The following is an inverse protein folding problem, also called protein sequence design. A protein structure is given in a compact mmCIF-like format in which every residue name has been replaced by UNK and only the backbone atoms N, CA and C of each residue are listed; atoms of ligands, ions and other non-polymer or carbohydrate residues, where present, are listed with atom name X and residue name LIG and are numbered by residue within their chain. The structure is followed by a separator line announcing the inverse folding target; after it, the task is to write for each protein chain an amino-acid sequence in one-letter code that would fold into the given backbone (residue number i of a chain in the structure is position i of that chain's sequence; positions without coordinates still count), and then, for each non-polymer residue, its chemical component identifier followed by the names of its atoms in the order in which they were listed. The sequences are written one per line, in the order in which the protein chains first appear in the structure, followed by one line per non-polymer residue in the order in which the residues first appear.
data_IF_362130195362
#
_entry.id   IF_362130195362
#
_cell.length_a   1.000
_cell.length_b   1.000
_cell.length_c   1.000
_cell.angle_alpha   90.00
_cell.angle_beta   90.00
_cell.angle_gamma   90.00
#
_symmetry.space_group_name_H-M   'P 1'
#
loop_
_entity.id
_entity.type
_entity.pdbx_description
1 polymer ?
#
# COMPACT_ATOMS: atom_id res chain seq x y z
N UNK A 1 28.78 4.04 -12.09
CA UNK A 1 27.39 5.01 -11.11
C UNK A 1 26.71 4.05 -11.70
N UNK A 2 26.33 3.48 -10.38
CA UNK A 2 24.88 2.73 -10.25
C UNK A 2 23.77 3.43 -10.08
N UNK A 3 23.11 3.59 -11.21
CA UNK A 3 21.74 3.94 -11.14
C UNK A 3 20.54 3.05 -10.53
N UNK A 4 20.62 3.92 -9.24
CA UNK A 4 19.21 3.62 -7.94
C UNK A 4 17.90 4.07 -8.63
N UNK A 5 17.25 3.33 -9.74
CA UNK A 5 16.15 2.97 -10.05
C UNK A 5 14.98 2.76 -8.96
N UNK A 6 14.44 4.13 -8.42
CA UNK A 6 13.50 4.28 -7.54
C UNK A 6 12.02 4.67 -7.76
N UNK A 7 11.29 4.32 -7.34
CA UNK A 7 9.81 4.75 -7.66
C UNK A 7 9.23 5.13 -5.87
N UNK A 8 7.95 5.70 -5.47
CA UNK A 8 7.39 6.10 -4.39
C UNK A 8 5.96 5.33 -4.56
N UNK A 9 5.70 4.28 -3.90
CA UNK A 9 4.53 3.47 -3.96
C UNK A 9 3.21 4.67 -3.03
N UNK A 10 2.50 4.70 -4.13
CA UNK A 10 1.05 5.61 -3.32
C UNK A 10 -0.24 4.27 -3.16
N UNK A 11 -0.80 4.30 -2.71
CA UNK A 11 -2.07 3.22 -2.30
C UNK A 11 -2.21 2.56 -1.32
N UNK A 12 -3.44 1.70 -1.40
CA UNK A 12 -3.49 0.59 -0.83
C UNK A 12 -3.37 -0.83 -1.64
N UNK A 13 -3.80 -0.62 -2.58
CA UNK A 13 -3.49 -2.11 -3.47
C UNK A 13 -2.31 -3.17 -3.19
N UNK A 14 -1.07 -2.74 -2.91
CA UNK A 14 -0.60 -4.01 -2.32
C UNK A 14 -0.24 -4.20 -0.86
N UNK A 15 -1.66 -3.86 0.00
CA UNK A 15 -1.06 -4.10 1.54
C UNK A 15 -1.77 -5.75 1.62
N UNK A 16 -0.86 -5.89 2.60
CA UNK A 16 0.17 -5.22 3.67
C UNK A 16 1.22 -5.35 3.33
N UNK A 17 2.05 -5.97 2.22
CA UNK A 17 3.39 -6.06 1.59
C UNK A 17 4.21 -4.87 1.49
N UNK A 18 3.32 -3.83 0.44
CA UNK A 18 4.00 -2.03 0.40
C UNK A 18 2.51 -1.27 1.28
N UNK A 19 3.23 -0.27 1.66
CA UNK A 19 2.60 1.01 2.42
C UNK A 19 2.64 1.72 1.90
N UNK A 20 1.83 3.44 2.14
CA UNK A 20 2.05 4.55 1.12
C UNK A 20 3.48 5.07 1.77
N UNK A 21 3.93 5.71 0.55
CA UNK A 21 5.07 5.97 0.48
C UNK A 21 6.46 5.53 0.95
N UNK A 22 6.22 3.88 0.97
CA UNK A 22 7.31 3.13 0.53
C UNK A 22 8.59 3.79 -0.76
N UNK A 23 9.59 3.80 -0.50
CA UNK A 23 10.41 3.64 -1.56
C UNK A 23 10.73 2.32 -1.54
N UNK A 24 10.43 2.06 -3.67
CA UNK A 24 11.31 0.76 -3.96
C UNK A 24 11.98 0.95 -5.13
N UNK A 25 12.90 -0.13 -4.77
CA UNK A 25 13.96 0.08 -5.82
C UNK A 25 13.89 -1.55 -6.76
N UNK A 26 13.91 -0.76 -8.12
CA UNK A 26 13.51 -1.64 -9.35
C UNK A 26 14.67 -1.95 -10.06
N UNK A 27 14.83 -3.23 -10.81
CA UNK A 27 15.45 -3.16 -12.05
C UNK A 27 14.68 -3.22 -13.43
N UNK A 28 15.24 -2.16 -14.38
CA UNK A 28 14.63 -2.06 -15.76
C UNK A 28 14.19 -3.26 -16.37
N UNK A 29 13.15 -3.54 -17.06
CA UNK A 29 12.66 -4.38 -17.39
C UNK A 29 13.48 -4.96 -18.78
N UNK A 30 14.72 -4.49 -19.55
CA UNK A 30 15.17 -5.08 -20.47
C UNK A 30 16.01 -5.77 -19.37
N UNK A 31 16.77 -5.51 -18.53
CA UNK A 31 17.56 -6.17 -17.90
C UNK A 31 17.21 -7.57 -16.74
N UNK A 32 16.22 -7.43 -16.77
CA UNK A 32 15.12 -8.57 -16.12
C UNK A 32 13.59 -8.73 -16.67
N UNK A 33 13.19 -9.95 -17.04
CA UNK A 33 11.87 -9.92 -17.59
C UNK A 33 11.31 -10.50 -16.55
N UNK A 34 9.90 -9.93 -16.06
CA UNK A 34 9.35 -10.54 -14.91
C UNK A 34 8.83 -11.99 -15.16
N UNK A 35 8.61 -12.33 -13.85
CA UNK A 35 8.05 -13.81 -13.91
C UNK A 35 7.22 -13.89 -12.46
N UNK A 36 6.21 -15.08 -12.59
CA UNK A 36 5.03 -14.73 -11.40
C UNK A 36 5.42 -14.76 -10.26
N UNK A 37 4.87 -14.22 -8.94
CA UNK A 37 5.04 -13.95 -8.02
C UNK A 37 6.01 -12.37 -7.97
N UNK A 38 6.11 -11.96 -8.80
CA UNK A 38 6.94 -10.57 -9.01
C UNK A 38 6.73 -9.40 -8.59
N UNK A 39 6.90 -7.92 -7.84
CA UNK A 39 6.08 -7.02 -8.05
C UNK A 39 7.08 -6.23 -9.39
N UNK A 40 5.91 -5.71 -10.14
CA UNK A 40 6.32 -4.95 -11.19
C UNK A 40 5.85 -3.82 -11.23
N UNK A 41 6.82 -2.49 -11.47
CA UNK A 41 5.91 -1.26 -11.80
C UNK A 41 5.27 -1.42 -13.08
N UNK A 42 4.60 -1.03 -14.15
CA UNK A 42 4.41 -0.64 -15.27
C UNK A 42 3.40 0.71 -15.67
N UNK A 43 3.09 0.62 -16.85
CA UNK A 43 2.24 2.07 -17.01
C UNK A 43 0.81 1.37 -17.30
N UNK A 44 0.13 2.17 -16.75
CA UNK A 44 -1.54 1.18 -17.41
C UNK A 44 -1.77 1.21 -18.82
N UNK A 45 -2.31 -0.38 -18.95
CA UNK A 45 -2.29 -0.66 -20.53
C UNK A 45 -3.63 -0.15 -20.79
N UNK A 46 -4.66 0.54 -19.62
CA UNK A 46 -5.63 0.79 -20.30
C UNK A 46 -5.90 2.40 -21.16
N UNK A 47 -4.12 2.76 -21.39
CA UNK A 47 -4.09 4.24 -21.65
C UNK A 47 -4.14 5.04 -20.76
N UNK A 48 -4.31 5.37 -19.56
CA UNK A 48 -4.79 6.32 -18.47
C UNK A 48 -3.25 7.19 -18.26
N UNK A 49 -2.46 7.03 -18.83
CA UNK A 49 -0.62 7.29 -18.40
C UNK A 49 -0.15 7.22 -16.86
N UNK A 50 -1.63 6.15 -16.20
CA UNK A 50 -1.27 6.53 -14.50
C UNK A 50 0.57 5.23 -14.45
N UNK A 51 1.09 5.45 -13.64
CA UNK A 51 1.84 4.15 -12.95
C UNK A 51 1.43 3.30 -11.92
N UNK A 52 1.38 1.74 -12.46
CA UNK A 52 0.76 0.67 -11.64
C UNK A 52 1.80 0.22 -10.89
N UNK A 53 1.96 -0.60 -9.54
CA UNK A 53 2.01 -1.27 -9.10
C UNK A 53 1.65 -2.39 -8.62
N UNK A 54 1.87 -3.60 -9.32
CA UNK A 54 1.39 -4.55 -8.96
C UNK A 54 2.03 -6.12 -8.92
N UNK A 55 1.54 -7.14 -8.82
CA UNK A 55 2.44 -8.60 -8.87
C UNK A 55 1.69 -9.17 -10.01
N UNK A 56 2.70 -9.95 -10.81
CA UNK A 56 2.31 -10.71 -12.02
C UNK A 56 2.08 -12.36 -11.36
N UNK A 57 1.00 -12.44 -11.85
CA UNK A 57 0.40 -13.53 -10.74
C UNK A 57 0.47 -14.93 -11.96
N UNK A 58 -0.10 -14.22 -13.38
CA UNK A 58 0.75 -15.37 -14.23
C UNK A 58 1.04 -14.86 -15.52
N UNK A 59 2.00 -15.18 -16.77
CA UNK A 59 2.31 -15.04 -17.83
C UNK A 59 1.62 -15.77 -18.45
N UNK A 60 1.06 -15.44 -19.85
CA UNK A 60 0.40 -16.12 -20.85
C UNK A 60 0.84 -15.85 -22.08
N UNK A 61 0.45 -17.44 -22.83
CA UNK A 61 0.98 -18.31 -23.96
C UNK A 61 1.51 -16.50 -25.15
N UNK A 62 0.99 -15.75 -24.89
CA UNK A 62 0.96 -14.65 -25.88
C UNK A 62 1.73 -13.35 -25.28
N UNK A 63 2.54 -14.27 -24.20
CA UNK A 63 3.82 -13.31 -23.35
C UNK A 63 2.98 -12.18 -22.71
N UNK A 64 2.13 -11.77 -22.79
CA UNK A 64 1.45 -10.75 -21.62
C UNK A 64 1.51 -10.99 -20.23
N UNK A 65 1.57 -10.32 -19.09
CA UNK A 65 1.37 -10.78 -17.76
C UNK A 65 -0.46 -10.15 -17.34
N UNK A 66 -0.40 -11.10 -16.90
CA UNK A 66 -1.85 -10.86 -15.88
C UNK A 66 -1.24 -10.59 -14.42
N UNK A 67 -1.79 -9.25 -13.86
CA UNK A 67 -1.40 -8.38 -12.80
C UNK A 67 -2.59 -8.53 -11.65
N UNK A 68 -1.87 -8.28 -10.53
CA UNK A 68 -2.79 -8.18 -9.52
C UNK A 68 -2.16 -7.61 -8.14
N UNK A 69 -2.61 -6.58 -7.47
CA UNK A 69 -2.53 -6.02 -6.34
C UNK A 69 -2.81 -7.01 -5.13
N UNK A 70 -2.16 -7.24 -3.93
CA UNK A 70 -1.88 -8.15 -3.02
C UNK A 70 -3.34 -7.96 -2.01
N UNK A 71 -3.69 -6.53 -2.36
CA UNK A 71 -4.92 -6.51 -1.41
C UNK A 71 -6.29 -6.74 -2.60
N UNK A 72 -6.44 -6.63 -3.66
CA UNK A 72 -7.60 -6.74 -4.93
C UNK A 72 -8.01 -8.05 -4.77
N UNK A 73 -9.24 -8.32 -5.39
CA UNK A 73 -9.79 -9.33 -4.87
C UNK A 73 -10.19 -10.12 -6.49
N UNK A 74 -9.84 -9.31 -7.22
CA UNK A 74 -10.02 -9.70 -8.71
C UNK A 74 -8.32 -9.38 -9.63
N UNK A 75 -7.93 -10.07 -10.51
CA UNK A 75 -6.64 -9.26 -11.14
C UNK A 75 -6.96 -8.55 -12.20
N UNK A 76 -6.31 -7.36 -12.51
CA UNK A 76 -6.44 -6.19 -13.29
C UNK A 76 -6.97 -6.98 -14.54
N UNK A 77 -7.97 -5.56 -15.25
CA UNK A 77 -8.86 -5.93 -16.09
C UNK A 77 -8.32 -6.26 -17.96
N UNK A 78 -6.91 -6.00 -17.63
CA UNK A 78 -6.33 -5.31 -18.61
C UNK A 78 -4.81 -6.46 -18.81
N UNK A 79 -4.38 -7.37 -19.34
CA UNK A 79 -3.40 -8.26 -19.75
C UNK A 79 -2.11 -7.13 -19.72
N UNK A 80 -1.00 -7.21 -19.29
CA UNK A 80 -0.12 -6.09 -19.00
C UNK A 80 1.00 -6.71 -20.76
N UNK A 81 1.09 -5.92 -21.36
CA UNK A 81 2.52 -6.14 -22.58
C UNK A 81 3.77 -6.21 -21.78
N UNK A 82 4.80 -6.62 -22.63
CA UNK A 82 5.84 -6.19 -21.87
C UNK A 82 6.36 -5.28 -22.48
N UNK A 83 6.15 -4.59 -23.24
CA UNK A 83 6.76 -2.90 -23.76
C UNK A 83 6.20 -1.79 -22.83
N UNK A 84 4.96 -2.47 -21.73
CA UNK A 84 4.60 -1.38 -20.34
C UNK A 84 5.47 -1.58 -18.85
N UNK A 85 5.66 -2.64 -19.21
CA UNK A 85 6.57 -2.89 -18.06
C UNK A 85 8.07 -1.78 -17.79
N UNK A 86 7.85 -0.80 -17.32
CA UNK A 86 8.98 -0.13 -16.34
C UNK A 86 10.09 -1.00 -15.76
N UNK A 87 9.94 -1.69 -14.74
CA UNK A 87 10.91 -2.81 -14.38
C UNK A 87 10.26 -3.75 -13.27
N UNK A 88 11.04 -4.52 -12.77
CA UNK A 88 10.61 -5.23 -11.59
C UNK A 88 11.34 -5.22 -10.05
N UNK A 89 10.39 -4.87 -9.11
CA UNK A 89 10.99 -4.39 -7.72
C UNK A 89 11.83 -5.55 -7.71
N UNK A 90 12.96 -4.98 -6.63
CA UNK A 90 13.57 -5.94 -6.03
C UNK A 90 13.99 -5.91 -4.37
N UNK A 91 13.53 -4.69 -3.96
CA UNK A 91 13.19 -3.82 -2.44
C UNK A 91 12.91 -2.90 -2.30
N UNK A 92 13.21 -2.34 -1.54
CA UNK A 92 12.73 -0.69 -0.88
C UNK A 92 13.53 -0.41 0.51
N UNK A 93 12.59 0.89 0.55
CA UNK A 93 12.92 1.32 2.01
C UNK A 93 11.71 1.86 2.66
N UNK A 94 11.52 1.88 3.77
CA UNK A 94 9.98 1.94 5.27
C UNK A 94 10.48 3.03 6.02
N UNK A 95 10.45 4.16 5.24
CA UNK A 95 11.05 5.40 6.36
C UNK A 95 12.69 5.53 6.57
N UNK A 96 13.11 4.77 7.64
CA UNK A 96 14.99 4.04 7.58
C UNK A 96 14.98 2.95 7.52
N UNK A 97 13.77 2.08 7.74
CA UNK A 97 14.06 0.50 7.31
C UNK A 97 14.32 0.11 6.11
N UNK A 98 15.19 -1.13 6.13
CA UNK A 98 15.57 -1.91 4.32
C UNK A 98 13.63 -2.60 4.56
N UNK A 99 13.25 -2.05 3.23
CA UNK A 99 11.91 -3.28 3.10
C UNK A 99 12.42 -4.48 1.94
N UNK A 100 12.14 -5.46 2.55
CA UNK A 100 12.25 -6.59 1.70
C UNK A 100 10.96 -6.84 0.42
N UNK A 101 11.27 -7.17 -0.62
CA UNK A 101 10.19 -7.32 -1.31
C UNK A 101 9.99 -9.02 -1.82
N UNK A 102 9.08 -9.48 -1.62
CA UNK A 102 9.11 -10.95 -1.83
C UNK A 102 9.02 -11.17 -3.71
N UNK A 103 10.00 -11.68 -4.45
CA UNK A 103 10.28 -12.48 -5.53
C UNK A 103 9.92 -13.41 -6.33
N UNK A 104 9.03 -13.82 -7.32
CA UNK A 104 9.00 -15.05 -8.06
C UNK A 104 8.02 -15.93 -7.05
N UNK A 105 8.67 -17.68 -6.50
CA UNK A 105 7.68 -18.46 -6.01
C UNK A 105 7.55 -18.01 -5.00
N UNK A 106 8.28 -17.18 -4.17
CA UNK A 106 8.39 -16.87 -2.91
C UNK A 106 7.22 -15.63 -2.54
N UNK A 107 7.56 -15.09 -4.11
CA UNK A 107 6.05 -13.76 -3.78
C UNK A 107 4.99 -14.49 -4.26
N UNK A 108 4.69 -15.52 -4.87
CA UNK A 108 3.81 -16.23 -5.59
C UNK A 108 2.82 -16.99 -3.77
N UNK A 109 3.94 -17.41 -2.96
CA UNK A 109 3.24 -17.82 -1.72
C UNK A 109 2.95 -16.47 -1.16
N UNK A 110 3.87 -15.96 -0.68
CA UNK A 110 2.93 -14.64 0.11
C UNK A 110 1.79 -13.71 -0.81
N UNK A 111 1.87 -13.59 -2.04
CA UNK A 111 0.52 -13.27 -2.27
C UNK A 111 -0.47 -14.52 -2.28
N UNK A 112 -1.05 -15.48 -1.85
CA UNK A 112 -1.55 -16.38 -1.78
C UNK A 112 -1.65 -16.21 -0.21
N UNK A 113 -0.78 -16.06 0.92
CA UNK A 113 -1.59 -15.45 2.51
C UNK A 113 -1.41 -14.23 1.92
N UNK A 114 -1.60 -13.13 1.64
CA UNK A 114 -2.36 -12.23 1.42
C UNK A 114 -3.90 -12.25 1.24
N UNK A 115 -4.02 -12.82 -0.14
CA UNK A 115 -5.18 -13.06 -0.32
C UNK A 115 -6.19 -14.03 -0.04
N UNK A 116 -5.67 -14.87 1.11
CA UNK A 116 -6.41 -15.23 2.21
C UNK A 116 -6.79 -14.46 3.49
N UNK A 117 -5.72 -13.64 3.71
CA UNK A 117 -6.23 -12.53 4.85
C UNK A 117 -6.78 -11.64 4.04
N UNK A 118 -6.97 -11.10 2.96
CA UNK A 118 -8.08 -10.43 2.35
C UNK A 118 -9.59 -10.72 2.32
N UNK A 119 -9.32 -12.05 1.69
CA UNK A 119 -11.05 -12.73 1.93
C UNK A 119 -11.24 -12.82 3.28
N UNK A 120 -10.28 -13.37 4.30
CA UNK A 120 -10.81 -13.41 5.72
C UNK A 120 -11.40 -11.97 6.28
N UNK A 121 -10.71 -10.70 6.00
CA UNK A 121 -11.23 -9.55 6.17
C UNK A 121 -12.12 -8.93 5.65
N UNK A 122 -12.35 -9.27 4.64
CA UNK A 122 -13.80 -8.84 3.83
C UNK A 122 -14.82 -9.47 4.05
N UNK A 123 -14.38 -10.99 4.49
CA UNK A 123 -16.01 -11.99 5.22
C UNK A 123 -15.93 -10.73 6.50
N UNK A 124 -15.27 -11.39 7.45
CA UNK A 124 -15.30 -10.36 8.64
C UNK A 124 -15.88 -9.10 8.19
N UNK A 125 -15.70 -8.13 7.71
CA UNK A 125 -16.43 -6.97 6.96
C UNK A 125 -17.63 -6.92 6.89
N UNK A 126 -18.06 -8.14 5.99
CA UNK A 126 -19.45 -8.31 5.86
C UNK A 126 -20.50 -8.48 7.08
N UNK A 127 -20.12 -9.30 7.57
CA UNK A 127 -20.48 -9.54 9.39
C UNK A 127 -20.45 -9.23 9.96
N UNK A 128 -19.30 -8.10 10.36
CA UNK A 128 -19.03 -7.27 11.25
C UNK A 128 -18.87 -5.92 10.54
N UNK A 129 -18.99 -5.35 9.76
CA UNK A 129 -18.77 -3.94 9.64
C UNK A 129 -19.86 -2.91 10.75
N UNK A 130 -20.74 -3.59 10.71
CA UNK A 130 -21.97 -2.63 11.65
C UNK A 130 -21.42 -2.86 12.98
N UNK A 131 -20.96 -3.55 13.95
CA UNK A 131 -20.51 -3.15 15.41
C UNK A 131 -19.23 -2.53 15.40
N UNK A 132 -18.46 -3.05 14.41
CA UNK A 132 -16.95 -3.03 14.07
C UNK A 132 -16.91 -1.14 14.04
N UNK A 133 -18.05 -0.63 13.40
CA UNK A 133 -17.83 0.86 13.04
C UNK A 133 -18.25 1.48 14.11
N UNK A 134 -19.37 0.71 15.20
CA UNK A 134 -20.35 1.25 16.04
C UNK A 134 -19.44 1.44 17.07
N UNK A 135 -18.59 0.24 17.66
CA UNK A 135 -17.52 0.05 18.14
C UNK A 135 -16.00 0.99 18.24
N UNK A 136 -15.95 1.38 17.10
CA UNK A 136 -14.95 2.54 16.46
C UNK A 136 -15.14 3.69 16.68
N UNK A 137 -16.59 4.27 17.28
CA UNK A 137 -17.35 5.25 17.60
C UNK A 137 -17.30 5.48 18.81
N UNK A 138 -17.58 4.54 19.62
CA UNK A 138 -17.25 4.75 21.19
C UNK A 138 -16.00 4.57 21.60
N UNK A 139 -14.85 5.01 21.40
CA UNK A 139 -13.91 5.02 21.61
C UNK A 139 -12.87 4.66 22.93
N UNK A 140 -13.62 3.43 23.22
CA UNK A 140 -13.13 2.89 24.19
C UNK A 140 -12.11 1.72 24.10
N UNK A 141 -11.75 1.58 23.00
CA UNK A 141 -10.45 1.00 22.58
C UNK A 141 -9.35 1.54 22.61
N UNK A 142 -9.18 3.08 22.04
CA UNK A 142 -8.47 3.83 22.30
C UNK A 142 -7.94 4.24 23.38
N UNK A 143 -8.61 4.18 24.57
CA UNK A 143 -8.43 4.08 25.95
C UNK A 143 -7.71 3.56 26.20
N UNK A 144 -7.53 2.04 26.18
CA UNK A 144 -6.98 0.84 26.76
C UNK A 144 -5.87 0.63 25.79
N UNK A 145 -5.18 1.64 24.97
CA UNK A 145 -4.18 0.96 24.25
C UNK A 145 -2.41 1.32 24.92
N UNK A 146 -2.15 0.22 25.56
CA UNK A 146 -0.98 0.54 26.31
C UNK A 146 0.00 1.69 25.04
N UNK A 147 1.26 2.38 26.19
CA UNK A 147 1.82 3.27 25.93
C UNK A 147 2.46 3.48 24.76
N UNK A 148 3.28 2.00 24.16
CA UNK A 148 4.00 1.66 23.08
C UNK A 148 2.94 2.14 21.80
N UNK A 149 1.67 1.92 21.90
CA UNK A 149 1.05 2.10 20.77
C UNK A 149 0.60 3.47 20.59
N UNK A 150 0.95 4.35 21.36
CA UNK A 150 0.06 5.86 20.99
C UNK A 150 0.34 6.13 19.30
N UNK A 151 -1.14 6.70 19.64
CA UNK A 151 -1.19 7.01 18.10
C UNK A 151 -0.10 8.93 17.89
N UNK A 152 0.85 8.32 16.97
CA UNK A 152 1.35 9.47 16.10
C UNK A 152 1.43 10.01 14.75
N UNK A 153 1.32 11.13 14.58
CA UNK A 153 0.86 11.87 13.27
C UNK A 153 2.27 12.20 12.29
N UNK A 154 2.66 12.19 11.59
CA UNK A 154 3.58 12.23 10.44
C UNK A 154 3.10 12.81 9.23
N UNK A 155 3.58 14.22 8.99
CA UNK A 155 3.65 14.73 7.86
C UNK A 155 4.82 14.22 6.93
N UNK A 156 4.35 14.01 5.63
CA UNK A 156 5.72 13.35 5.13
C UNK A 156 5.46 14.58 3.73
N UNK A 157 6.40 15.36 3.28
CA UNK A 157 6.81 15.86 2.32
C UNK A 157 6.92 15.44 0.71
N UNK A 158 6.06 15.95 0.17
CA UNK A 158 6.24 14.95 -1.18
C UNK A 158 6.46 16.00 -2.34
N UNK A 159 6.60 15.68 -3.45
CA UNK A 159 6.05 16.10 -5.19
C UNK A 159 5.37 16.83 -4.79
N UNK A 160 4.44 16.09 -4.75
CA UNK A 160 2.34 16.36 -4.70
C UNK A 160 1.99 17.14 -4.27
N UNK A 161 2.74 17.70 -2.77
CA UNK A 161 2.09 18.42 -1.53
C UNK A 161 2.51 17.52 -0.53
N UNK A 162 1.70 18.02 0.83
CA UNK A 162 2.08 17.04 2.22
C UNK A 162 0.87 15.86 2.41
N UNK A 163 1.66 14.93 2.56
CA UNK A 163 1.04 13.74 2.57
C UNK A 163 0.57 13.58 4.11
N UNK A 164 0.02 13.01 5.05
CA UNK A 164 -0.59 12.84 6.11
C UNK A 164 -0.40 11.71 6.35
N UNK A 165 0.34 10.77 7.54
CA UNK A 165 0.29 9.74 7.99
C UNK A 165 0.38 9.59 9.25
N UNK A 166 -0.98 8.73 10.02
CA UNK A 166 -1.16 7.92 10.82
C UNK A 166 -0.84 6.93 11.62
N UNK A 167 0.01 6.84 12.54
CA UNK A 167 0.68 4.91 12.83
C UNK A 167 0.58 5.10 14.26
N UNK A 168 0.13 3.63 14.51
CA UNK A 168 0.05 2.71 15.73
C UNK A 168 0.91 2.31 16.36
N UNK A 169 1.84 3.26 17.10
CA UNK A 169 3.47 2.77 17.83
C UNK A 169 4.30 3.01 16.15
N UNK A 170 4.98 1.57 15.58
CA UNK A 170 5.46 1.31 14.81
C UNK A 170 4.74 1.08 13.38
N UNK A 171 3.72 1.19 13.40
CA UNK A 171 2.83 0.62 12.33
C UNK A 171 1.84 1.46 11.66
N UNK A 172 1.98 1.73 10.22
CA UNK A 172 1.30 2.70 9.60
C UNK A 172 -0.46 2.14 10.14
N UNK A 173 -0.97 2.81 10.01
CA UNK A 173 -2.59 3.00 10.48
C UNK A 173 -3.26 3.65 9.62
N UNK A 174 -3.46 4.67 9.20
CA UNK A 174 -3.65 5.44 8.04
C UNK A 174 -3.19 6.12 6.95
N UNK A 175 -3.40 6.77 6.22
CA UNK A 175 -3.01 7.78 5.70
C UNK A 175 -3.78 8.98 4.97
N UNK A 176 -4.07 9.88 4.67
CA UNK A 176 -4.20 11.31 4.01
C UNK A 176 -3.44 11.85 2.94
N UNK A 177 -3.56 11.44 1.25
CA UNK A 177 -3.08 12.57 0.25
C UNK A 177 -3.66 13.70 0.65
N UNK A 178 -2.60 15.17 0.28
CA UNK A 178 -2.78 16.31 0.52
C UNK A 178 -4.76 16.38 -1.01
N UNK A 179 -4.62 15.67 -1.81
CA UNK A 179 -5.36 15.48 -2.91
C UNK A 179 -6.77 14.76 -2.51
N UNK A 180 -6.51 13.74 -1.09
CA UNK A 180 -8.01 12.81 -0.74
C UNK A 180 -8.46 13.93 0.21
N UNK A 181 -10.08 13.60 -0.53
CA UNK A 181 -11.00 13.63 0.28
C UNK A 181 -11.12 13.62 2.12
N UNK A 182 -10.80 12.06 1.63
CA UNK A 182 -10.44 11.06 3.08
C UNK A 182 -10.12 10.64 3.54
N UNK A 183 -9.44 10.31 5.41
CA UNK A 183 -8.53 9.68 5.23
C UNK A 183 -8.76 7.74 4.95
N UNK A 184 -7.54 7.28 4.26
CA UNK A 184 -7.81 5.83 3.95
C UNK A 184 -7.04 5.03 5.17
N UNK A 185 -7.81 4.45 6.43
CA UNK A 185 -7.35 3.82 7.59
C UNK A 185 -7.31 2.58 7.25
N UNK A 186 -6.08 1.74 7.49
CA UNK A 186 -6.35 0.60 7.57
C UNK A 186 -6.80 -0.39 8.67
N UNK A 187 -7.75 -1.56 8.07
CA UNK A 187 -8.43 -2.33 9.32
C UNK A 187 -7.66 -3.16 9.68
N UNK A 188 -7.81 -3.52 10.81
CA UNK A 188 -8.94 -2.91 12.14
C UNK A 188 -8.39 -2.07 12.83
N UNK A 189 -7.26 -0.85 12.56
CA UNK A 189 -6.73 0.05 13.00
C UNK A 189 -7.49 1.11 13.71
N UNK A 190 -8.84 1.35 13.05
CA UNK A 190 -10.15 2.57 13.20
C UNK A 190 -10.54 2.24 14.72
N UNK A 191 -10.17 1.09 15.21
CA UNK A 191 -10.79 1.00 16.85
C UNK A 191 -9.57 1.48 17.56
N UNK A 192 -8.35 1.53 17.15
CA UNK A 192 -8.01 2.20 18.12
C UNK A 192 -6.58 3.50 17.87
N UNK A 193 -7.58 4.18 16.76
CA UNK A 193 -7.28 5.75 16.31
C UNK A 193 -8.45 6.61 17.11
N UNK A 194 -8.10 7.79 17.33
CA UNK A 194 -9.37 8.83 18.01
C UNK A 194 -9.47 9.17 16.44
N UNK A 195 -10.64 9.25 15.69
CA UNK A 195 -10.71 10.03 14.72
C UNK A 195 -11.38 11.52 14.68
N UNK A 196 -11.53 12.16 15.75
CA UNK A 196 -11.40 13.52 16.60
C UNK A 196 -9.93 14.43 16.54
N UNK A 197 -9.06 13.42 16.59
CA UNK A 197 -7.93 14.02 16.77
C UNK A 197 -7.07 13.97 15.32
N UNK A 198 -7.95 13.43 14.31
CA UNK A 198 -7.68 13.59 13.22
C UNK A 198 -7.53 14.53 12.49
N UNK A 199 -6.10 15.30 11.83
CA UNK A 199 -6.33 17.06 11.23
C UNK A 199 -6.79 16.34 9.71
N UNK A 200 -7.42 17.67 9.35
CA UNK A 200 -7.86 17.36 7.86
C UNK A 200 -6.93 18.14 6.73
N UNK A 201 -6.39 18.76 7.16
CA UNK A 201 -4.80 19.30 6.37
C UNK A 201 -3.94 19.49 7.26
N UNK A 202 -2.46 19.38 6.89
CA UNK A 202 -1.02 19.50 7.27
C UNK A 202 -0.74 20.84 8.40
N UNK A 203 -1.65 22.12 7.97
CA UNK A 203 -1.59 22.77 8.36
C UNK A 203 -2.01 23.29 10.17
N UNK A 204 -3.28 22.44 10.26
CA UNK A 204 -3.94 21.79 11.30
C UNK A 204 -2.89 21.63 12.41
N UNK A 205 -1.89 20.61 11.77
CA UNK A 205 -0.64 19.98 12.72
C UNK A 205 0.38 21.05 13.36
N UNK A 206 0.65 21.85 12.01
CA UNK A 206 1.43 22.97 12.43
C UNK A 206 1.35 24.16 13.41
N UNK A 207 -0.31 24.84 13.13
CA UNK A 207 -0.33 25.38 14.41
C UNK A 207 -0.13 26.49 14.00
N UNK A 208 -0.39 27.87 13.72
CA UNK A 208 0.13 28.95 14.22
C UNK A 208 1.24 29.37 14.86
N UNK A 209 2.75 28.82 14.39
CA UNK A 209 3.52 29.97 14.37
C UNK A 209 3.33 31.81 14.23
#
# INVERSE_FOLDING_TARGET
MENNWQIRYVGASMNPGLLQNDILSYVPAPERLPVPGDVVVFRDPAGSGRIIIHRVVRTRPDGRYDTRGDNSLHNDRHPVPQSAIIGVVTGGVRGDQPLGVSSGMRGMVYHQYAQQLRRVVSFLQRFFSRPYHHLSRQGVFCRIVPGRFRQRLVIVKTIEGNDLQVYLGRRLAGWKGEKDAEWTIIPPCRLFLDGTALPDSPTDLLGDL
#
